data_IF_284192542821
#
_entry.id   IF_284192542821
#
_cell.length_a   1.000
_cell.length_b   1.000
_cell.length_c   1.000
_cell.angle_alpha   90.00
_cell.angle_beta   90.00
_cell.angle_gamma   90.00
#
_symmetry.space_group_name_H-M   'P 1'
#
loop_
_entity.id
_entity.type
_entity.pdbx_description
1 polymer ?
#
# COMPACT_ATOMS: atom_id res chain seq x y z
N UNK A 1 -6.38 -6.51 5.39
CA UNK A 1 -6.45 -5.54 4.45
C UNK A 1 -6.93 -5.49 3.06
N UNK A 2 -7.92 -6.65 3.03
CA UNK A 2 -8.37 -6.57 1.79
C UNK A 2 -9.11 -5.92 1.30
N UNK A 3 -9.96 -5.03 2.15
CA UNK A 3 -11.09 -4.65 1.39
C UNK A 3 -11.00 -2.79 0.99
N UNK A 4 -9.96 -2.52 1.46
CA UNK A 4 -9.46 -1.28 1.12
C UNK A 4 -9.04 -1.08 -0.67
N UNK A 5 -7.90 -2.14 -0.95
CA UNK A 5 -7.97 -2.41 -2.40
C UNK A 5 -9.03 -2.93 -3.07
N UNK A 6 -9.75 -3.37 -2.67
CA UNK A 6 -10.86 -4.45 -3.31
C UNK A 6 -11.64 -2.98 -4.35
N UNK A 7 -12.32 -2.76 -5.53
CA UNK A 7 -12.03 -4.35 -6.27
C UNK A 7 -11.08 -4.23 -7.06
N UNK A 8 -9.86 -2.57 -7.15
CA UNK A 8 -8.81 -2.65 -8.01
C UNK A 8 -7.56 -3.57 -7.54
N UNK A 9 -7.23 -3.92 -6.78
CA UNK A 9 -6.23 -5.03 -6.83
C UNK A 9 -6.50 -6.30 -5.43
N UNK A 10 -6.43 -7.27 -5.72
CA UNK A 10 -6.81 -8.54 -5.43
C UNK A 10 -5.61 -9.09 -4.86
N UNK A 11 -5.03 -9.77 -3.97
CA UNK A 11 -3.72 -10.72 -3.58
C UNK A 11 -4.25 -12.03 -3.09
N UNK A 12 -4.46 -13.29 -3.89
CA UNK A 12 -5.09 -14.40 -3.33
C UNK A 12 -4.19 -15.26 -3.00
N UNK A 13 -2.59 -14.78 -3.29
CA UNK A 13 -1.59 -15.61 -2.44
C UNK A 13 -0.79 -14.84 -1.50
N UNK A 14 -1.04 -13.79 -0.71
CA UNK A 14 -0.23 -13.05 0.47
C UNK A 14 -0.46 -14.17 1.51
N UNK A 15 0.70 -15.15 1.38
CA UNK A 15 1.15 -15.79 2.89
C UNK A 15 1.64 -14.59 3.32
N UNK A 16 0.81 -14.41 3.97
CA UNK A 16 1.18 -13.13 5.02
C UNK A 16 1.84 -13.74 6.65
N UNK A 17 3.42 -13.38 6.70
CA UNK A 17 3.91 -14.09 8.21
C UNK A 17 2.73 -13.24 9.15
N UNK A 18 2.52 -14.30 9.92
CA UNK A 18 1.81 -14.22 11.62
C UNK A 18 2.59 -13.29 11.96
N UNK A 19 3.45 -12.52 12.31
CA UNK A 19 4.14 -11.41 12.48
C UNK A 19 4.60 -10.82 11.80
N UNK A 20 4.91 -9.62 11.68
CA UNK A 20 5.31 -8.30 10.64
C UNK A 20 6.24 -8.02 11.38
N UNK A 21 7.76 -8.15 11.28
CA UNK A 21 8.75 -7.60 12.07
C UNK A 21 10.01 -6.51 10.67
N UNK A 22 10.61 -5.77 11.36
CA UNK A 22 11.76 -5.48 10.43
C UNK A 22 12.65 -6.83 9.82
N UNK A 23 12.78 -6.25 8.71
CA UNK A 23 13.29 -7.33 7.98
C UNK A 23 12.07 -8.13 6.92
N UNK A 24 10.77 -8.29 7.62
CA UNK A 24 9.91 -9.16 6.92
C UNK A 24 9.78 -8.92 5.41
N UNK A 25 10.31 -10.16 4.59
CA UNK A 25 9.64 -10.21 3.19
C UNK A 25 8.49 -10.73 2.92
N UNK A 26 7.78 -9.89 1.99
CA UNK A 26 6.34 -10.35 1.51
C UNK A 26 6.53 -10.78 -0.09
N UNK A 27 5.69 -11.46 -0.61
CA UNK A 27 5.75 -11.06 -2.18
C UNK A 27 4.46 -11.85 -2.56
N UNK A 28 3.99 -10.93 -3.12
CA UNK A 28 2.38 -11.58 -3.05
C UNK A 28 2.20 -10.70 -5.04
N UNK A 29 1.16 -12.16 -5.78
CA UNK A 29 1.26 -11.62 -6.54
C UNK A 29 -0.29 -11.06 -7.47
N UNK A 30 -0.12 -9.70 -7.42
CA UNK A 30 -1.25 -8.82 -7.91
C UNK A 30 -2.02 -8.77 -9.21
N UNK A 31 -3.07 -9.05 -8.54
CA UNK A 31 -4.43 -9.25 -9.64
C UNK A 31 -4.96 -7.59 -10.35
N UNK A 32 -5.29 -7.20 -11.20
CA UNK A 32 -6.15 -6.11 -11.98
C UNK A 32 -7.84 -6.83 -11.54
N UNK A 33 -8.60 -6.23 -10.56
CA UNK A 33 -10.14 -6.43 -10.57
C UNK A 33 -10.17 -7.90 -10.49
N UNK A 34 -9.26 -8.61 -9.78
CA UNK A 34 -9.12 -10.15 -9.63
C UNK A 34 -9.16 -11.34 -10.79
N UNK A 35 -8.79 -10.27 -12.04
CA UNK A 35 -9.17 -11.17 -13.55
C UNK A 35 -7.96 -10.95 -14.29
N UNK A 36 -7.60 -9.72 -14.19
CA UNK A 36 -6.31 -9.55 -15.15
C UNK A 36 -4.77 -9.26 -14.46
N UNK A 37 -4.14 -10.73 -15.02
CA UNK A 37 -2.78 -10.97 -14.05
C UNK A 37 -1.74 -9.72 -14.10
N UNK A 38 -1.50 -9.12 -13.32
CA UNK A 38 -0.78 -8.07 -13.43
C UNK A 38 1.22 -8.70 -12.87
N UNK A 39 1.49 -8.28 -12.10
CA UNK A 39 2.48 -8.48 -11.83
C UNK A 39 3.01 -9.35 -10.63
N UNK A 40 3.88 -9.76 -9.79
CA UNK A 40 4.39 -10.28 -8.39
C UNK A 40 5.16 -8.59 -7.93
N UNK A 41 4.19 -8.12 -6.74
CA UNK A 41 5.00 -7.44 -5.67
C UNK A 41 5.99 -8.18 -4.59
N UNK A 42 7.20 -7.65 -4.66
CA UNK A 42 8.02 -7.89 -3.37
C UNK A 42 7.63 -6.70 -2.54
N UNK A 43 7.75 -6.76 -1.61
CA UNK A 43 7.66 -5.79 -0.36
C UNK A 43 8.67 -6.45 0.91
N UNK A 44 9.34 -5.56 1.00
CA UNK A 44 10.46 -5.57 2.31
C UNK A 44 10.09 -4.61 3.69
N UNK A 45 9.82 -4.93 4.98
CA UNK A 45 9.66 -4.10 5.98
C UNK A 45 10.38 -3.94 6.35
N UNK A 46 10.93 -2.50 5.94
CA UNK A 46 12.67 -1.84 6.48
C UNK A 46 11.95 -1.55 8.29
N UNK A 47 11.55 -0.35 8.42
CA UNK A 47 11.05 0.05 10.02
C UNK A 47 9.67 0.03 9.78
N UNK A 48 9.64 -0.21 11.55
CA UNK A 48 8.19 -0.63 12.01
C UNK A 48 8.23 -0.01 13.28
N UNK A 49 7.78 0.75 12.92
CA UNK A 49 7.63 1.68 14.77
C UNK A 49 6.03 1.85 14.75
N UNK A 50 5.53 2.23 16.51
CA UNK A 50 3.97 2.30 16.30
C UNK A 50 3.16 3.20 15.65
N UNK A 51 3.56 4.20 15.62
CA UNK A 51 3.02 5.15 14.72
C UNK A 51 3.96 5.40 13.20
N UNK A 52 4.38 4.12 12.47
CA UNK A 52 5.21 4.70 11.41
C UNK A 52 5.86 3.30 10.36
N UNK A 53 5.94 3.62 9.43
CA UNK A 53 5.87 2.01 9.09
C UNK A 53 6.46 2.19 7.72
N UNK A 54 7.68 1.94 7.21
CA UNK A 54 8.57 1.70 6.13
C UNK A 54 8.84 0.75 5.34
N UNK A 55 8.15 0.33 4.19
CA UNK A 55 8.40 -0.10 3.36
C UNK A 55 8.82 -0.19 1.86
N UNK A 56 10.05 -1.06 1.84
CA UNK A 56 10.53 -0.84 0.26
C UNK A 56 9.71 -2.24 -0.71
N UNK A 57 9.31 -1.40 -1.57
CA UNK A 57 8.21 -2.41 -2.20
C UNK A 57 8.81 -2.36 -3.83
N UNK A 58 8.85 -3.27 -4.54
CA UNK A 58 9.08 -3.05 -6.25
C UNK A 58 8.44 -4.31 -6.97
N UNK A 59 8.03 -4.52 -8.10
CA UNK A 59 7.50 -5.38 -8.91
C UNK A 59 6.97 -4.54 -10.07
N UNK A 60 7.10 -5.57 -11.25
CA UNK A 60 6.42 -5.17 -12.78
C UNK A 60 7.46 -4.31 -13.44
N UNK A 61 6.63 -3.22 -13.62
CA UNK A 61 6.93 -2.27 -14.49
C UNK A 61 7.14 -1.35 -13.38
N UNK A 62 7.45 -1.20 -11.84
CA UNK A 62 8.16 -0.55 -11.02
C UNK A 62 9.02 -1.02 -10.44
N UNK A 63 10.51 -0.21 -10.83
CA UNK A 63 11.80 -0.70 -10.17
C UNK A 63 11.61 -0.71 -8.67
N UNK A 64 11.07 0.74 -8.10
CA UNK A 64 11.68 1.36 -6.57
C UNK A 64 9.90 1.89 -6.87
N UNK A 65 9.73 1.18 -5.05
CA UNK A 65 8.54 1.91 -4.70
C UNK A 65 8.78 1.84 -3.26
N UNK A 66 9.35 2.97 -2.95
CA UNK A 66 9.48 3.22 -0.91
C UNK A 66 8.37 4.01 -0.72
N UNK A 67 7.26 3.12 0.14
CA UNK A 67 6.31 3.75 0.82
C UNK A 67 7.02 3.80 1.91
N UNK A 68 6.02 5.29 2.72
CA UNK A 68 6.16 5.62 4.24
C UNK A 68 4.62 5.46 4.61
N UNK A 69 4.31 4.92 5.73
CA UNK A 69 3.13 5.44 6.21
C UNK A 69 3.11 5.94 7.52
N UNK A 70 2.69 6.86 7.92
CA UNK A 70 2.88 7.57 9.03
C UNK A 70 1.05 8.10 9.26
N UNK A 71 1.36 7.73 11.20
CA UNK A 71 0.27 7.88 11.59
C UNK A 71 0.25 8.83 12.61
N UNK A 72 -0.07 10.22 12.57
CA UNK A 72 -0.10 10.97 13.80
C UNK A 72 -1.50 11.27 14.07
N UNK A 73 -1.69 10.92 15.38
CA UNK A 73 -2.92 11.23 16.33
C UNK A 73 -3.04 12.76 16.73
N UNK A 74 -4.14 13.40 15.89
CA UNK A 74 -4.71 14.68 16.24
C UNK A 74 -5.50 14.58 17.34
N UNK A 75 -6.50 13.99 17.78
CA UNK A 75 -6.84 13.70 18.89
C UNK A 75 -7.17 12.14 19.35
N UNK A 76 -8.26 12.00 20.58
CA UNK A 76 -8.62 10.80 21.24
C UNK A 76 -9.10 10.02 20.03
N UNK A 77 -9.70 10.52 19.30
CA UNK A 77 -10.79 9.83 18.16
C UNK A 77 -10.34 10.00 17.15
N UNK A 78 -9.43 11.29 16.48
CA UNK A 78 -8.69 11.14 15.58
C UNK A 78 -7.10 11.34 14.84
N UNK A 79 -7.09 10.38 13.92
CA UNK A 79 -5.58 10.34 13.80
C UNK A 79 -5.72 10.91 12.19
N UNK A 80 -4.28 11.58 11.85
CA UNK A 80 -4.07 11.76 10.66
C UNK A 80 -3.05 10.39 9.87
N UNK A 81 -3.52 9.81 8.91
CA UNK A 81 -3.28 8.80 8.45
C UNK A 81 -2.54 9.64 6.79
N UNK A 82 -1.21 9.13 6.74
CA UNK A 82 -0.32 9.93 5.50
C UNK A 82 0.26 8.41 4.73
N UNK A 83 0.29 8.54 3.33
CA UNK A 83 0.55 7.80 2.75
C UNK A 83 1.63 8.61 1.82
N UNK A 84 2.79 8.46 2.14
CA UNK A 84 3.93 8.78 1.05
C UNK A 84 4.46 8.05 0.45
N UNK A 85 4.62 8.22 -0.86
CA UNK A 85 5.25 6.99 -1.79
C UNK A 85 6.17 7.70 -2.55
N UNK A 86 7.57 7.04 -2.68
CA UNK A 86 8.66 7.72 -3.67
C UNK A 86 8.48 6.30 -5.25
N UNK A 87 8.82 6.72 -5.99
CA UNK A 87 8.80 5.99 -7.29
C UNK A 87 10.27 6.62 -7.88
N UNK A 88 10.22 5.47 -9.18
CA UNK A 88 11.23 5.91 -10.30
C UNK A 88 11.24 7.19 -10.91
N UNK A 89 11.72 7.91 -11.32
CA UNK A 89 11.70 8.71 -12.12
C UNK A 89 11.91 8.80 -13.55
N UNK A 90 11.06 9.42 -14.38
CA UNK A 90 11.01 9.15 -16.01
C UNK A 90 9.65 8.93 -16.41
N UNK A 91 9.38 8.60 -18.01
CA UNK A 91 8.36 8.62 -18.53
C UNK A 91 7.50 7.55 -18.41
N UNK A 92 8.48 5.87 -17.41
CA UNK A 92 7.78 5.10 -17.39
C UNK A 92 6.98 5.23 -15.41
N UNK A 93 7.51 6.17 -15.13
CA UNK A 93 7.45 6.57 -14.02
C UNK A 93 6.28 7.70 -14.02
N UNK A 94 5.61 8.26 -14.87
CA UNK A 94 4.57 9.09 -15.19
C UNK A 94 3.18 8.08 -15.00
N UNK A 95 3.16 7.32 -16.10
CA UNK A 95 2.27 6.08 -15.96
C UNK A 95 2.15 5.18 -14.56
N UNK A 96 2.97 5.32 -13.75
CA UNK A 96 3.10 5.19 -12.66
C UNK A 96 2.76 5.89 -11.84
N UNK A 97 3.21 6.98 -11.29
CA UNK A 97 2.30 8.11 -10.48
C UNK A 97 0.63 8.29 -11.52
N UNK A 98 0.42 8.19 -12.21
CA UNK A 98 -1.42 8.54 -12.31
C UNK A 98 -1.60 7.26 -12.04
N UNK A 99 -1.41 5.95 -12.13
CA UNK A 99 -1.56 4.55 -11.71
C UNK A 99 -2.02 4.88 -9.49
N UNK A 100 -0.90 5.54 -8.93
CA UNK A 100 -0.62 5.92 -7.70
C UNK A 100 -1.91 6.70 -7.23
N UNK A 101 -1.48 7.80 -7.96
CA UNK A 101 -3.12 8.83 -7.97
C UNK A 101 -4.41 8.10 -7.45
N UNK A 102 -4.92 8.01 -8.71
CA UNK A 102 -5.83 6.52 -8.76
C UNK A 102 -6.16 6.09 -7.80
N UNK A 103 -5.36 5.03 -7.32
CA UNK A 103 -5.15 4.01 -6.31
C UNK A 103 -5.39 4.74 -5.06
N UNK A 104 -4.85 5.68 -4.62
CA UNK A 104 -4.67 6.03 -3.02
C UNK A 104 -5.81 6.99 -3.19
N UNK A 105 -6.14 7.91 -4.10
CA UNK A 105 -7.49 8.24 -4.44
C UNK A 105 -8.76 7.76 -3.76
N UNK A 106 -9.01 6.31 -4.44
CA UNK A 106 -9.42 5.27 -4.22
C UNK A 106 -9.44 4.38 -3.20
N UNK A 107 -8.57 4.23 -2.47
CA UNK A 107 -7.84 4.00 -1.17
C UNK A 107 -8.66 4.94 0.20
N UNK A 108 -8.04 6.23 -0.14
CA UNK A 108 -8.68 7.51 0.52
C UNK A 108 -10.19 7.17 0.94
N UNK A 109 -10.47 7.43 -0.17
CA UNK A 109 -12.30 7.34 -0.61
C UNK A 109 -12.67 5.96 0.40
N UNK A 110 -12.37 5.23 0.54
CA UNK A 110 -12.71 3.92 0.84
C UNK A 110 -12.87 3.70 2.20
N UNK A 111 -11.40 4.49 2.93
CA UNK A 111 -10.96 4.59 4.49
C UNK A 111 -12.26 5.70 5.00
N UNK A 112 -12.21 7.04 4.01
CA UNK A 112 -13.13 7.87 4.78
C UNK A 112 -14.91 7.33 5.09
N UNK A 113 -15.43 6.02 4.12
CA UNK A 113 -16.52 5.09 4.56
C UNK A 113 -16.26 4.50 5.49
N UNK A 114 -15.41 3.90 5.63
CA UNK A 114 -15.14 3.18 6.73
C UNK A 114 -14.61 3.65 8.25
N UNK A 115 -13.81 4.66 8.28
CA UNK A 115 -13.74 4.90 9.81
C UNK A 115 -14.82 5.60 10.58
N UNK A 116 -16.01 6.16 10.05
CA UNK A 116 -17.22 6.15 10.60
C UNK A 116 -18.26 5.61 11.30
N UNK A 117 -17.92 4.28 10.73
CA UNK A 117 -18.10 2.95 11.00
C UNK A 117 -17.23 2.09 12.10
N UNK A 118 -15.96 2.40 12.16
CA UNK A 118 -15.33 1.95 13.88
C UNK A 118 -15.45 2.68 14.71
N UNK A 119 -16.15 3.69 15.19
CA UNK A 119 -16.67 4.88 16.04
C UNK A 119 -17.74 4.35 16.86
#
# INVERSE_FOLDING_TARGET
MQFVLAPALTMPSLAAPDRIEVGTRASARLWWFGVIPSWTHHLEVKELEDLMIYTNEHGGPVRTWNHRLTFTPIDEQRCSYTDEIETDDGFKGLGTRLFIRLMFAHRHRRWRMLAPLLT
#
